data_IF_472519210167
#
_entry.id   IF_472519210167
#
_cell.length_a   1.000
_cell.length_b   1.000
_cell.length_c   1.000
_cell.angle_alpha   90.00
_cell.angle_beta   90.00
_cell.angle_gamma   90.00
#
_symmetry.space_group_name_H-M   'P 1'
#
loop_
_entity.id
_entity.type
_entity.pdbx_description
1 polymer ?
#
# COMPACT_ATOMS: atom_id res chain seq x y z
N UNK A 1 -46.37 12.35 -4.16
CA UNK A 1 -45.13 11.98 -5.47
C UNK A 1 -43.86 12.43 -5.00
N UNK A 2 -43.77 13.27 -4.07
CA UNK A 2 -42.24 14.04 -3.54
C UNK A 2 -41.52 12.74 -3.34
N UNK A 3 -42.27 11.94 -2.42
CA UNK A 3 -41.69 10.61 -1.68
C UNK A 3 -41.44 9.32 -2.73
N UNK A 4 -41.98 9.22 -3.97
CA UNK A 4 -41.35 8.48 -4.61
C UNK A 4 -40.27 9.46 -5.52
N UNK A 5 -39.93 10.31 -6.08
CA UNK A 5 -39.17 11.05 -6.51
C UNK A 5 -37.47 11.16 -5.49
N UNK A 6 -37.83 11.45 -4.36
CA UNK A 6 -36.78 11.01 -3.28
C UNK A 6 -35.96 9.58 -3.32
N UNK A 7 -36.81 8.37 -3.06
CA UNK A 7 -36.82 6.94 -2.90
C UNK A 7 -35.91 6.54 -4.41
N UNK A 8 -36.40 6.80 -5.76
CA UNK A 8 -35.94 6.49 -6.79
C UNK A 8 -34.34 7.33 -6.51
N UNK A 9 -34.10 8.44 -6.32
CA UNK A 9 -32.86 8.88 -5.69
C UNK A 9 -31.99 8.24 -4.96
N UNK A 10 -32.49 8.16 -4.21
CA UNK A 10 -31.64 7.20 -2.74
C UNK A 10 -31.54 6.04 -3.40
N UNK A 11 -32.31 5.14 -4.55
CA UNK A 11 -31.96 3.77 -5.10
C UNK A 11 -30.69 3.87 -6.20
N UNK A 12 -30.68 5.46 -7.07
CA UNK A 12 -29.77 5.68 -7.73
C UNK A 12 -28.69 5.56 -7.28
N UNK A 13 -28.37 6.14 -5.67
CA UNK A 13 -27.56 6.92 -5.25
C UNK A 13 -26.70 5.35 -4.75
N UNK A 14 -27.50 4.45 -4.24
CA UNK A 14 -26.64 3.17 -3.28
C UNK A 14 -26.13 2.64 -4.97
N UNK A 15 -26.99 2.08 -5.73
CA UNK A 15 -26.65 1.93 -6.73
C UNK A 15 -24.82 2.27 -7.33
N UNK A 16 -24.75 3.48 -7.59
CA UNK A 16 -23.98 4.70 -7.82
C UNK A 16 -22.79 3.85 -6.84
N UNK A 17 -23.14 4.08 -5.89
CA UNK A 17 -22.12 3.85 -4.74
C UNK A 17 -21.45 2.21 -4.51
N UNK A 18 -21.76 1.20 -4.89
CA UNK A 18 -22.22 0.07 -5.10
C UNK A 18 -21.30 -0.42 -6.24
N UNK A 19 -21.44 0.15 -7.52
CA UNK A 19 -20.39 0.29 -8.54
C UNK A 19 -19.02 0.94 -8.06
N UNK A 20 -18.88 1.95 -7.55
CA UNK A 20 -17.50 2.06 -6.82
C UNK A 20 -16.97 1.46 -6.53
N UNK A 21 -18.07 1.32 -5.17
CA UNK A 21 -17.21 -0.46 -3.78
C UNK A 21 -16.83 -1.72 -4.65
N UNK A 22 -17.43 -1.48 -5.88
CA UNK A 22 -16.99 -3.15 -6.60
C UNK A 22 -16.20 -2.66 -7.64
N UNK A 23 -15.86 -1.59 -8.17
CA UNK A 23 -14.73 -1.29 -8.89
C UNK A 23 -13.26 -0.78 -7.97
N UNK A 24 -13.58 -0.52 -6.72
CA UNK A 24 -12.39 -0.42 -6.14
C UNK A 24 -12.05 -2.10 -5.57
N UNK A 25 -12.86 -2.64 -5.22
CA UNK A 25 -12.30 -4.21 -5.09
C UNK A 25 -11.86 -4.72 -5.97
N UNK A 26 -12.04 -4.50 -7.26
CA UNK A 26 -11.75 -5.38 -8.47
C UNK A 26 -10.58 -4.44 -9.16
N UNK A 27 -10.13 -3.40 -8.73
CA UNK A 27 -8.97 -2.80 -8.90
C UNK A 27 -7.69 -3.41 -9.12
N UNK A 28 -7.31 -4.11 -7.89
CA UNK A 28 -6.00 -4.90 -7.79
C UNK A 28 -6.11 -6.35 -8.44
N UNK A 29 -7.28 -6.65 -9.03
CA UNK A 29 -7.32 -7.85 -9.61
C UNK A 29 -7.08 -7.47 -10.98
N UNK A 30 -7.76 -6.28 -11.37
CA UNK A 30 -7.46 -6.19 -12.86
C UNK A 30 -6.09 -6.05 -13.23
N UNK A 31 -5.24 -5.63 -12.59
CA UNK A 31 -3.37 -5.41 -12.62
C UNK A 31 -3.60 -7.49 -13.31
N UNK A 32 -3.96 -8.27 -12.18
CA UNK A 32 -3.63 -9.98 -12.60
C UNK A 32 -4.27 -10.06 -13.79
N UNK A 33 -5.18 -9.65 -14.21
CA UNK A 33 -6.42 -10.24 -15.18
C UNK A 33 -5.63 -9.82 -16.41
N UNK A 34 -5.28 -8.14 -16.76
CA UNK A 34 -4.40 -7.86 -17.46
C UNK A 34 -2.71 -8.53 -17.91
N UNK A 35 -2.32 -9.09 -17.30
CA UNK A 35 -1.10 -9.42 -17.48
C UNK A 35 -1.71 -10.99 -17.93
N UNK A 36 -2.44 -11.49 -16.98
CA UNK A 36 -3.02 -12.92 -17.68
C UNK A 36 -3.40 -13.13 -18.97
N UNK A 37 -4.24 -11.83 -18.75
CA UNK A 37 -4.63 -12.09 -20.86
C UNK A 37 -3.75 -11.62 -21.76
N UNK A 38 -2.52 -10.94 -21.42
CA UNK A 38 -1.49 -10.94 -22.41
C UNK A 38 -0.70 -12.11 -22.41
N UNK A 39 -0.72 -12.47 -21.48
CA UNK A 39 -0.09 -14.19 -21.02
C UNK A 39 -1.18 -15.26 -21.97
N UNK A 40 -2.13 -15.07 -22.23
CA UNK A 40 -2.95 -15.36 -23.51
C UNK A 40 -3.71 -16.45 -22.37
N UNK A 41 -3.92 -16.45 -21.06
CA UNK A 41 -4.37 -17.23 -20.34
C UNK A 41 -3.28 -18.45 -19.77
N UNK A 42 -2.10 -18.73 -19.85
CA UNK A 42 -1.00 -19.77 -19.35
C UNK A 42 -0.96 -19.38 -17.70
N UNK A 43 -1.30 -17.85 -17.19
CA UNK A 43 -0.15 -18.15 -16.24
C UNK A 43 -1.22 -17.68 -14.86
N UNK A 44 -1.83 -18.71 -13.97
CA UNK A 44 -2.74 -18.37 -12.98
C UNK A 44 -1.86 -16.87 -11.76
N UNK A 45 -2.74 -16.26 -11.99
CA UNK A 45 -2.91 -15.22 -11.28
C UNK A 45 -1.61 -15.09 -9.36
N UNK A 46 -1.82 -16.67 -9.03
CA UNK A 46 -1.38 -16.85 -8.24
C UNK A 46 0.35 -17.18 -8.39
N UNK A 47 0.47 -17.54 -9.32
CA UNK A 47 2.33 -17.94 -10.26
C UNK A 47 2.38 -16.40 -10.31
N UNK A 48 1.28 -15.67 -10.82
CA UNK A 48 1.84 -14.21 -11.27
C UNK A 48 2.43 -13.07 -9.91
N UNK A 49 1.52 -13.75 -9.14
CA UNK A 49 1.85 -12.71 -7.87
C UNK A 49 3.28 -13.12 -7.19
N UNK A 50 3.20 -14.91 -6.90
CA UNK A 50 4.77 -15.32 -6.78
C UNK A 50 6.20 -15.19 -7.55
N UNK A 51 5.84 -14.92 -8.47
CA UNK A 51 7.12 -14.49 -9.68
C UNK A 51 7.06 -12.85 -9.33
N UNK A 52 6.32 -12.10 -8.77
CA UNK A 52 6.40 -10.92 -8.70
C UNK A 52 7.57 -10.96 -7.31
N UNK A 53 6.93 -11.26 -6.36
CA UNK A 53 7.31 -11.82 -5.29
C UNK A 53 8.92 -12.52 -4.85
N UNK A 54 9.15 -13.46 -5.66
CA UNK A 54 10.52 -13.69 -6.20
C UNK A 54 11.25 -13.09 -6.67
N UNK A 55 10.99 -12.43 -7.65
CA UNK A 55 11.51 -11.13 -8.88
C UNK A 55 12.14 -10.44 -7.48
N UNK A 56 11.39 -9.52 -6.41
CA UNK A 56 11.69 -8.65 -5.90
C UNK A 56 12.58 -9.25 -4.51
N UNK A 57 12.40 -10.47 -4.04
CA UNK A 57 13.68 -11.00 -3.22
C UNK A 57 15.07 -10.49 -4.63
N UNK A 58 15.04 -10.89 -5.55
CA UNK A 58 16.21 -10.91 -5.92
C UNK A 58 16.63 -9.21 -5.98
N UNK A 59 16.04 -8.40 -6.34
CA UNK A 59 15.88 -7.11 -6.66
C UNK A 59 16.27 -6.64 -5.43
N UNK A 60 15.84 -7.04 -4.24
CA UNK A 60 16.23 -6.17 -2.49
C UNK A 60 17.75 -6.93 -2.16
N UNK A 61 17.75 -8.13 -2.62
CA UNK A 61 19.40 -8.76 -2.28
C UNK A 61 20.24 -7.56 -3.14
N UNK A 62 20.13 -7.93 -4.64
CA UNK A 62 21.24 -6.71 -4.93
C UNK A 62 21.56 -5.08 -4.86
N UNK A 63 20.19 -4.68 -4.27
CA UNK A 63 20.18 -3.53 -3.60
C UNK A 63 20.51 -3.38 -2.45
N UNK A 64 20.77 -3.61 -1.39
CA UNK A 64 21.20 -4.04 -0.36
C UNK A 64 23.28 -4.65 -0.32
N UNK A 65 22.89 -5.32 -0.97
CA UNK A 65 24.79 -5.51 -1.68
C UNK A 65 25.33 -4.73 -1.89
N UNK A 66 25.50 -3.44 -2.53
CA UNK A 66 26.43 -2.74 -3.47
C UNK A 66 26.24 -1.54 -1.87
N UNK A 67 25.66 -1.35 -1.29
CA UNK A 67 26.03 -0.42 0.26
C UNK A 67 27.81 -0.23 0.31
N UNK A 68 27.60 0.76 0.51
CA UNK A 68 28.99 1.19 1.56
C UNK A 68 29.02 0.71 2.93
N UNK A 69 30.33 0.22 3.75
CA UNK A 69 29.96 0.19 4.76
C UNK A 69 29.32 1.18 6.18
N UNK A 70 30.27 2.16 5.65
CA UNK A 70 29.36 3.53 6.63
C UNK A 70 27.93 3.69 6.51
N UNK A 71 27.44 3.12 5.61
CA UNK A 71 25.97 3.28 5.54
C UNK A 71 25.21 2.24 5.99
N UNK A 72 25.36 1.38 6.45
CA UNK A 72 24.78 0.13 7.24
C UNK A 72 23.72 0.75 8.11
N UNK A 73 23.90 1.31 8.73
CA UNK A 73 23.14 1.82 9.96
C UNK A 73 22.26 2.77 9.33
N UNK A 74 22.11 3.96 8.29
CA UNK A 74 21.65 4.72 8.01
C UNK A 74 20.53 3.83 7.13
N UNK A 75 21.04 3.04 6.52
CA UNK A 75 20.62 1.33 5.78
C UNK A 75 19.38 1.13 6.25
N UNK A 76 19.52 0.59 7.46
CA UNK A 76 19.02 -0.15 8.43
C UNK A 76 17.58 0.61 8.93
N UNK A 77 17.87 2.32 8.92
CA UNK A 77 16.63 3.43 9.42
C UNK A 77 15.94 3.30 8.52
N UNK A 78 16.56 3.57 7.33
CA UNK A 78 15.93 3.48 5.71
C UNK A 78 14.83 2.03 5.39
N UNK A 79 15.10 0.67 5.91
CA UNK A 79 14.61 -0.22 5.64
C UNK A 79 13.00 -0.06 6.89
N UNK A 80 13.59 0.48 8.21
CA UNK A 80 12.73 0.44 8.84
C UNK A 80 11.21 1.67 8.24
N UNK A 81 11.90 2.58 8.12
CA UNK A 81 10.45 3.21 7.08
C UNK A 81 9.94 2.64 5.99
N UNK A 82 10.65 2.15 5.37
CA UNK A 82 9.93 1.15 4.17
C UNK A 82 9.12 0.41 4.48
N UNK A 83 9.49 -0.31 5.87
CA UNK A 83 8.18 -1.33 6.15
C UNK A 83 6.94 -1.07 6.37
N UNK A 84 6.65 0.80 6.57
CA UNK A 84 5.38 1.08 6.80
C UNK A 84 4.20 1.14 5.07
N UNK A 85 4.93 0.21 4.55
CA UNK A 85 3.85 -0.07 3.27
C UNK A 85 2.58 -0.78 4.00
N UNK A 86 2.69 -1.20 5.02
CA UNK A 86 1.28 -1.36 5.58
C UNK A 86 0.27 -0.76 5.94
N UNK A 87 0.49 0.84 5.28
CA UNK A 87 -0.10 1.75 5.79
C UNK A 87 -1.61 1.66 4.05
N UNK A 88 -0.96 0.99 2.97
CA UNK A 88 -2.13 0.61 2.34
C UNK A 88 -3.22 -0.07 3.02
N UNK A 89 -2.33 -1.01 3.59
CA UNK A 89 -3.34 -2.08 4.17
C UNK A 89 -4.47 -1.34 5.13
N UNK A 90 -3.89 -0.87 5.98
CA UNK A 90 -4.71 0.02 7.04
C UNK A 90 -5.47 1.06 6.40
N UNK A 91 -5.48 1.55 5.04
CA UNK A 91 -6.06 2.88 4.77
C UNK A 91 -7.85 1.87 4.17
N UNK A 92 -7.12 0.53 3.08
CA UNK A 92 -8.00 -0.39 2.90
C UNK A 92 -9.51 -1.21 4.01
N UNK A 93 -8.59 -1.38 5.21
CA UNK A 93 -9.16 -1.53 6.27
C UNK A 93 -10.20 -0.28 6.80
N UNK A 94 -9.82 0.59 7.03
CA UNK A 94 -10.25 1.69 7.39
C UNK A 94 -11.62 2.27 6.42
N UNK A 95 -11.21 2.50 4.89
CA UNK A 95 -12.08 3.33 3.99
C UNK A 95 -12.95 1.61 2.95
N UNK A 96 -12.88 1.11 3.48
CA UNK A 96 -13.60 -0.12 2.37
C UNK A 96 -14.60 -1.20 3.65
N UNK A 97 -13.75 -1.12 5.07
CA UNK A 97 -15.27 -2.26 5.58
C UNK A 97 -16.31 -1.46 6.44
N UNK A 98 -16.89 -2.78 5.69
CA UNK A 98 -18.69 -2.53 6.62
C UNK A 98 -18.93 -2.94 8.00
N UNK A 99 -17.66 -3.24 8.60
CA UNK A 99 -17.78 -3.63 10.16
C UNK A 99 -17.34 -2.91 10.85
N UNK A 100 -17.75 -2.17 11.92
CA UNK A 100 -17.03 -1.26 12.81
C UNK A 100 -15.97 -2.01 13.80
N UNK A 101 -15.80 -2.71 13.80
CA UNK A 101 -14.50 -3.48 13.77
C UNK A 101 -13.09 -3.36 13.45
N UNK A 102 -13.38 -3.47 12.27
CA UNK A 102 -12.24 -3.55 11.43
C UNK A 102 -11.96 -2.35 10.91
N UNK A 103 -12.84 -1.40 10.83
CA UNK A 103 -12.68 0.57 10.92
C UNK A 103 -11.76 0.94 12.12
N UNK A 104 -12.21 0.16 13.36
CA UNK A 104 -12.24 0.86 14.81
C UNK A 104 -10.28 0.39 14.83
N UNK A 105 -9.75 -1.04 14.52
CA UNK A 105 -8.95 -1.88 14.45
C UNK A 105 -7.56 -1.20 12.98
N UNK A 106 -8.51 -0.67 12.12
CA UNK A 106 -7.36 0.10 10.89
C UNK A 106 -7.52 1.66 11.35
N UNK A 107 -7.65 1.79 12.04
CA UNK A 107 -7.64 2.72 12.26
C UNK A 107 -6.40 3.28 13.47
N UNK A 108 -6.72 2.39 14.27
CA UNK A 108 -5.06 2.33 15.25
C UNK A 108 -4.48 1.87 14.43
N UNK A 109 -3.94 1.19 13.57
CA UNK A 109 -3.41 0.58 12.95
C UNK A 109 -2.99 1.96 11.84
N UNK A 110 -3.37 2.31 11.45
CA UNK A 110 -3.21 3.72 10.81
C UNK A 110 -2.22 4.72 11.42
N UNK A 111 -3.02 5.05 13.10
CA UNK A 111 -2.39 5.98 13.51
C UNK A 111 -0.72 5.25 14.27
N UNK A 112 -0.55 3.65 14.30
CA UNK A 112 0.73 2.96 14.41
C UNK A 112 1.57 3.21 13.60
N UNK A 113 0.97 3.29 11.97
CA UNK A 113 1.79 3.06 11.13
C UNK A 113 2.56 4.35 10.18
N UNK A 114 1.60 5.40 10.78
CA UNK A 114 1.90 6.73 10.62
C UNK A 114 3.28 7.51 11.53
N UNK A 115 3.29 6.87 12.69
CA UNK A 115 4.60 6.92 13.82
C UNK A 115 5.31 6.02 12.82
N UNK A 116 5.54 5.08 12.63
CA UNK A 116 6.58 4.25 11.78
C UNK A 116 7.42 5.37 10.62
N UNK A 117 6.34 5.68 10.21
CA UNK A 117 6.74 6.31 8.64
C UNK A 117 7.36 7.64 9.39
N UNK A 118 7.11 8.57 10.17
CA UNK A 118 7.24 9.98 9.83
C UNK A 118 8.84 9.87 11.40
N UNK A 119 8.30 8.64 12.08
CA UNK A 119 9.82 8.85 12.99
C UNK A 119 11.24 8.05 12.25
N UNK A 120 10.38 6.72 10.92
CA UNK A 120 11.91 6.21 10.48
C UNK A 120 12.72 7.31 9.59
N UNK A 121 11.65 8.28 9.01
CA UNK A 121 12.39 8.99 7.96
C UNK A 121 12.89 10.07 8.32
N UNK A 122 12.34 10.94 9.65
CA UNK A 122 13.22 11.65 10.21
C UNK A 122 14.47 11.10 10.88
N UNK A 123 14.32 10.23 11.86
CA UNK A 123 15.22 9.73 11.89
C UNK A 123 16.73 9.27 10.90
N UNK A 124 16.34 8.70 9.95
CA UNK A 124 17.34 8.54 8.68
C UNK A 124 18.03 9.86 8.07
N UNK A 125 16.79 11.04 7.97
CA UNK A 125 17.13 11.86 7.49
C UNK A 125 18.45 12.59 8.57
N UNK A 126 17.83 12.83 9.19
CA UNK A 126 19.68 12.98 10.40
C UNK A 126 20.74 12.48 10.16
N UNK A 127 20.52 11.01 10.44
CA UNK A 127 21.91 10.23 10.04
C UNK A 127 22.26 10.33 8.83
N UNK A 128 21.94 10.49 7.61
CA UNK A 128 22.29 11.11 5.94
C UNK A 128 22.83 12.71 6.28
N UNK A 129 22.23 13.40 6.93
CA UNK A 129 22.70 14.67 7.26
C UNK A 129 23.98 14.74 7.83
N UNK A 130 24.48 14.08 8.73
CA UNK A 130 25.42 13.61 8.97
C UNK A 130 26.68 13.17 8.12
N UNK A 131 26.31 13.05 7.14
CA UNK A 131 27.31 12.58 6.06
C UNK A 131 27.52 13.70 5.38
N UNK A 132 26.59 14.74 4.96
CA UNK A 132 26.72 15.67 4.10
C UNK A 132 28.20 16.92 4.58
N UNK A 133 28.84 17.22 3.63
CA UNK A 133 29.98 18.28 4.19
C UNK A 133 29.55 19.41 4.77
N UNK A 134 29.55 20.26 5.92
CA UNK A 134 29.21 21.34 6.00
C UNK A 134 29.45 22.68 5.04
N UNK A 135 28.16 23.16 4.36
CA UNK A 135 28.38 23.99 3.69
C UNK A 135 29.44 25.29 4.10
N UNK A 136 30.34 25.40 3.62
CA UNK A 136 30.73 26.75 4.22
C UNK A 136 30.70 28.46 4.12
#
# INVERSE_FOLDING_TARGET
MADAALEKALETLNQAAEIVRQAAENMPEAAGAAAHAVSGGVVDPFVFRLAIFVLSIFVGYYVVWSVTPALHTPLMAVTNAISSVIVVGALLAVGLSASGFATGFGFIALVLVSVNIFGGFLVTHRMLAMYKKKEK
#
